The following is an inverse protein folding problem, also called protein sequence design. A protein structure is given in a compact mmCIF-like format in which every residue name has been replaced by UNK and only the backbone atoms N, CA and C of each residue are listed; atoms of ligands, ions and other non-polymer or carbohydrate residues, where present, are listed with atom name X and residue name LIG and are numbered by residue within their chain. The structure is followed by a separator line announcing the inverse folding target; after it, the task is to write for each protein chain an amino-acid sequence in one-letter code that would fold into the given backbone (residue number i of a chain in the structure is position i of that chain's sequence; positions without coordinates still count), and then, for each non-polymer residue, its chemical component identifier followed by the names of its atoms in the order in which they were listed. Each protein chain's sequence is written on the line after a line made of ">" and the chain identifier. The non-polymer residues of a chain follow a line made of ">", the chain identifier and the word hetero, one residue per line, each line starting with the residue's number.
data_IF_615685647667
#
_entry.id   IF_615685647667
#
_cell.length_a   1.000
_cell.length_b   1.000
_cell.length_c   1.000
_cell.angle_alpha   90.00
_cell.angle_beta   90.00
_cell.angle_gamma   90.00
#
_symmetry.space_group_name_H-M   'P 1'
#
loop_
_entity.id
_entity.type
_entity.pdbx_description
1 polymer ?
#
# COMPACT_ATOMS: atom_id res chain seq x y z
N UNK A 1 9.66 -45.25 23.34
CA UNK A 1 8.51 -44.52 21.89
C UNK A 1 7.38 -43.50 23.46
N UNK A 2 8.26 -43.51 24.68
CA UNK A 2 7.32 -42.65 25.66
C UNK A 2 7.86 -41.15 26.28
N UNK A 3 9.16 -41.05 25.86
CA UNK A 3 9.95 -39.68 26.34
C UNK A 3 10.03 -38.61 25.27
N UNK A 4 9.77 -39.07 24.22
CA UNK A 4 9.29 -37.63 23.28
C UNK A 4 7.97 -37.00 23.90
N UNK A 5 6.90 -37.97 24.32
CA UNK A 5 5.59 -37.07 24.76
C UNK A 5 6.52 -35.52 25.44
N UNK A 6 6.55 -35.80 26.43
CA UNK A 6 7.06 -35.16 27.63
C UNK A 6 7.57 -33.60 27.25
N UNK A 7 8.75 -33.76 26.24
CA UNK A 7 9.02 -32.85 25.49
C UNK A 7 8.22 -31.88 24.90
N UNK A 8 7.61 -32.71 23.87
CA UNK A 8 6.49 -31.55 23.29
C UNK A 8 5.39 -30.92 24.24
N UNK A 9 4.61 -31.53 25.68
CA UNK A 9 4.51 -31.08 26.84
C UNK A 9 5.22 -29.80 27.32
N UNK A 10 6.24 -29.99 27.83
CA UNK A 10 6.74 -29.31 27.60
C UNK A 10 7.26 -27.93 27.27
N UNK A 11 7.47 -27.86 26.06
CA UNK A 11 7.30 -26.81 25.25
C UNK A 11 5.95 -26.15 25.28
N UNK A 12 4.62 -26.87 24.75
CA UNK A 12 3.36 -26.49 25.31
C UNK A 12 3.02 -25.24 26.26
N UNK A 13 3.64 -26.07 27.42
CA UNK A 13 3.05 -25.38 28.80
C UNK A 13 4.28 -23.99 29.04
N UNK A 14 5.16 -24.18 27.95
CA UNK A 14 6.01 -23.04 28.55
C UNK A 14 5.66 -21.71 27.29
N UNK A 15 4.74 -21.91 25.97
CA UNK A 15 4.45 -21.33 25.69
C UNK A 15 3.01 -20.68 26.12
N UNK A 16 2.50 -21.53 26.57
CA UNK A 16 0.92 -20.97 27.26
C UNK A 16 1.46 -19.67 28.78
N UNK A 17 2.05 -20.46 29.57
CA UNK A 17 2.80 -19.74 30.98
C UNK A 17 3.60 -17.98 29.87
N UNK A 18 3.98 -18.17 29.29
CA UNK A 18 4.40 -16.97 28.49
C UNK A 18 3.42 -15.90 28.04
N UNK A 19 2.09 -16.96 27.14
CA UNK A 19 1.17 -15.83 27.30
C UNK A 19 0.22 -15.58 28.19
N UNK A 20 -0.03 -15.94 29.45
CA UNK A 20 -0.43 -15.85 30.61
C UNK A 20 0.33 -14.44 31.39
N UNK A 21 1.42 -14.46 30.83
CA UNK A 21 2.23 -13.07 31.80
C UNK A 21 2.33 -12.34 30.35
N UNK A 22 2.12 -12.16 29.05
CA UNK A 22 1.74 -11.28 28.31
C UNK A 22 0.14 -10.64 28.89
N UNK A 23 -0.74 -11.67 29.04
CA UNK A 23 -1.89 -11.28 29.77
C UNK A 23 -2.26 -10.66 31.19
N UNK A 24 -1.23 -11.09 32.06
CA UNK A 24 -0.99 -10.61 33.17
C UNK A 24 -1.37 -8.69 33.83
N UNK A 25 -0.83 -8.16 32.89
CA UNK A 25 -1.19 -6.64 33.44
C UNK A 25 -2.51 -6.02 33.13
N UNK A 26 -3.38 -6.80 32.25
CA UNK A 26 -5.06 -7.05 32.32
C UNK A 26 -5.88 -6.75 33.34
N UNK A 27 -5.19 -7.69 34.54
CA UNK A 27 -6.10 -6.99 35.98
C UNK A 27 -5.77 -5.73 37.24
N UNK A 28 -4.86 -4.90 36.77
CA UNK A 28 -4.72 -4.15 37.69
C UNK A 28 -5.82 -2.75 36.86
N UNK A 29 -6.67 -2.14 37.25
CA UNK A 29 -7.60 -1.42 37.28
C UNK A 29 -6.76 0.24 37.32
N UNK A 30 -6.14 0.17 36.29
CA UNK A 30 -5.43 1.87 36.13
C UNK A 30 -6.17 2.75 36.20
N UNK A 31 -6.41 3.29 37.57
CA UNK A 31 -7.17 4.53 37.46
C UNK A 31 -6.48 5.62 36.64
N UNK A 32 -6.99 5.70 35.47
CA UNK A 32 -6.34 6.97 34.49
C UNK A 32 -6.60 8.16 35.06
N UNK A 33 -4.81 8.85 35.18
CA UNK A 33 -5.10 10.48 35.37
C UNK A 33 -5.80 11.22 34.26
N UNK A 34 -7.17 11.79 34.58
CA UNK A 34 -7.69 12.10 33.38
C UNK A 34 -9.24 11.63 32.88
N UNK A 35 -9.80 10.71 33.44
CA UNK A 35 -11.04 10.02 32.87
C UNK A 35 -12.21 11.03 32.72
N UNK A 36 -12.49 10.89 31.30
CA UNK A 36 -13.71 11.51 30.39
C UNK A 36 -13.13 13.04 30.40
N UNK A 37 -14.36 14.02 30.78
CA UNK A 37 -13.80 15.60 30.27
C UNK A 37 -12.69 16.18 30.65
N UNK A 38 -11.96 15.51 31.80
CA UNK A 38 -11.56 16.44 32.63
C UNK A 38 -9.90 15.84 31.85
N UNK A 39 -9.81 15.26 30.92
CA UNK A 39 -8.96 14.68 30.17
C UNK A 39 -8.24 15.97 29.23
N UNK A 40 -9.01 16.92 29.38
CA UNK A 40 -8.75 18.61 28.46
C UNK A 40 -8.38 19.43 29.03
N UNK A 41 -8.01 19.22 30.15
CA UNK A 41 -7.68 20.09 31.26
C UNK A 41 -6.10 20.11 31.24
N UNK A 42 -5.23 19.14 30.86
CA UNK A 42 -4.12 18.43 30.63
C UNK A 42 -3.54 18.90 29.46
N UNK A 43 -3.31 20.78 29.66
CA UNK A 43 -2.96 21.33 28.11
C UNK A 43 -1.85 20.58 28.33
N UNK A 44 -0.57 19.88 28.67
CA UNK A 44 0.79 19.53 28.29
C UNK A 44 0.37 17.91 27.34
N UNK A 45 -0.23 17.65 27.74
CA UNK A 45 -0.75 16.02 27.31
C UNK A 45 -1.48 16.61 25.39
N UNK A 46 -2.88 17.41 26.11
CA UNK A 46 -3.42 17.64 24.53
C UNK A 46 -2.48 18.50 23.36
N UNK A 47 -1.30 19.46 24.12
CA UNK A 47 -0.57 19.85 23.35
C UNK A 47 0.61 18.83 22.78
N UNK A 48 1.16 18.09 23.41
CA UNK A 48 2.14 16.83 23.17
C UNK A 48 1.16 15.83 21.81
N UNK A 49 -0.28 15.64 21.93
CA UNK A 49 -0.93 15.02 20.99
C UNK A 49 -1.30 15.59 20.32
N UNK A 50 -1.51 16.37 19.77
CA UNK A 50 -1.50 17.90 18.74
C UNK A 50 -0.41 18.31 17.82
N UNK A 51 0.58 17.71 18.64
CA UNK A 51 1.95 18.07 17.98
C UNK A 51 2.55 16.84 17.25
N UNK A 52 2.55 15.63 18.28
CA UNK A 52 2.45 14.51 16.65
C UNK A 52 0.99 13.78 15.74
N UNK A 53 0.34 14.38 16.18
CA UNK A 53 -0.58 13.93 15.01
C UNK A 53 -0.40 15.29 13.97
N UNK A 54 0.11 16.50 14.20
CA UNK A 54 0.40 17.11 13.00
C UNK A 54 1.33 16.70 12.17
N UNK A 55 2.39 16.28 13.64
CA UNK A 55 3.76 15.51 12.65
C UNK A 55 3.66 14.39 11.70
N UNK A 56 3.10 13.47 12.75
CA UNK A 56 2.53 12.36 11.92
C UNK A 56 1.96 12.49 10.41
N UNK A 57 1.15 13.41 10.45
CA UNK A 57 0.22 13.60 9.09
C UNK A 57 1.07 14.17 8.09
N UNK A 58 2.14 15.61 8.93
CA UNK A 58 2.86 15.95 7.99
C UNK A 58 4.11 14.81 6.76
N UNK A 59 4.71 13.90 7.94
CA UNK A 59 5.43 12.48 7.23
C UNK A 59 4.60 11.75 6.49
N UNK A 60 3.45 11.56 6.88
CA UNK A 60 2.45 10.41 6.55
C UNK A 60 1.97 11.91 4.50
N UNK A 61 1.62 13.20 4.62
CA UNK A 61 1.87 13.70 3.87
C UNK A 61 3.29 13.41 2.51
N UNK A 62 4.42 13.44 3.44
CA UNK A 62 5.59 13.43 2.68
C UNK A 62 5.88 12.42 2.24
N UNK A 63 5.61 11.18 2.34
CA UNK A 63 5.08 9.92 1.75
C UNK A 63 4.14 10.17 0.78
N UNK A 64 3.10 10.77 0.53
CA UNK A 64 1.83 10.78 0.23
C UNK A 64 2.00 11.35 -1.40
N UNK A 65 2.58 12.45 -0.90
CA UNK A 65 3.36 13.29 -2.42
C UNK A 65 4.28 13.29 -2.66
N UNK A 66 4.75 11.75 -2.87
CA UNK A 66 6.21 11.23 -2.92
C UNK A 66 6.28 11.88 -4.63
N UNK A 67 7.31 12.22 -5.36
CA UNK A 67 7.08 13.10 -6.75
C UNK A 67 6.98 11.73 -7.93
N UNK A 68 7.33 10.58 -7.31
CA UNK A 68 6.47 9.93 -8.17
C UNK A 68 5.20 9.13 -8.50
N UNK A 69 4.52 9.69 -7.35
CA UNK A 69 2.73 8.92 -7.13
C UNK A 69 2.21 9.85 -8.16
N UNK A 70 2.58 10.83 -8.32
CA UNK A 70 2.13 11.84 -9.50
C UNK A 70 2.15 11.10 -11.35
N UNK A 71 3.17 10.46 -11.37
CA UNK A 71 3.64 9.96 -12.64
C UNK A 71 2.96 8.84 -13.26
N UNK A 72 2.14 7.98 -12.40
CA UNK A 72 1.76 6.80 -12.31
C UNK A 72 0.17 6.78 -12.09
N UNK A 73 -0.60 7.76 -11.27
CA UNK A 73 -1.83 7.61 -10.88
C UNK A 73 -2.92 7.78 -12.60
N UNK A 74 -3.25 6.65 -13.11
CA UNK A 74 -3.97 6.68 -14.10
C UNK A 74 -5.36 5.79 -13.04
N UNK A 75 -5.30 5.57 -12.23
CA UNK A 75 -6.46 5.28 -11.34
C UNK A 75 -7.28 6.04 -10.35
N UNK A 76 -8.64 6.45 -10.32
CA UNK A 76 -9.17 6.99 -9.73
C UNK A 76 -9.12 6.29 -7.93
N UNK A 77 -8.53 5.04 -7.98
CA UNK A 77 -7.95 4.47 -6.73
C UNK A 77 -6.87 5.29 -6.16
N UNK A 78 -5.41 5.31 -7.29
CA UNK A 78 -4.50 5.76 -7.04
C UNK A 78 -4.42 7.15 -6.81
N UNK A 79 -5.49 8.12 -7.09
CA UNK A 79 -5.94 9.64 -7.02
C UNK A 79 -5.92 9.89 -5.85
N UNK A 80 -7.21 9.12 -5.04
CA UNK A 80 -7.51 8.72 -3.58
C UNK A 80 -6.43 8.62 -2.94
N UNK A 81 -5.31 7.77 -3.27
CA UNK A 81 -4.70 7.59 -2.59
C UNK A 81 -3.39 7.88 -1.32
N UNK A 82 -3.39 9.65 -1.62
CA UNK A 82 -2.52 10.70 -0.99
C UNK A 82 -3.32 10.82 0.47
N UNK A 83 -4.83 10.77 0.40
CA UNK A 83 -5.58 11.02 1.13
C UNK A 83 -5.49 10.30 2.29
N UNK A 84 -5.64 8.96 1.56
CA UNK A 84 -5.98 7.20 2.71
C UNK A 84 -4.68 7.21 3.37
N UNK A 85 -3.33 7.77 2.42
CA UNK A 85 -1.95 7.71 3.87
C UNK A 85 -2.10 8.77 4.66
N UNK A 86 -2.49 10.29 4.54
CA UNK A 86 -2.46 11.11 5.89
C UNK A 86 -3.38 10.60 6.86
N UNK A 87 -4.70 9.83 6.87
CA UNK A 87 -5.76 9.20 7.47
C UNK A 87 -4.77 8.32 8.23
N UNK A 88 -4.25 7.58 7.55
CA UNK A 88 -3.79 6.25 8.39
C UNK A 88 -2.32 6.02 8.95
N UNK A 89 -2.21 7.41 8.42
CA UNK A 89 -0.68 8.33 9.56
C UNK A 89 -1.46 8.67 10.79
N UNK A 90 -2.12 9.38 10.49
CA UNK A 90 -2.74 10.03 11.91
C UNK A 90 -3.51 8.91 12.74
N UNK A 91 -4.23 7.84 12.12
CA UNK A 91 -4.56 6.33 13.01
C UNK A 91 -3.15 5.85 13.58
N UNK A 92 -2.71 5.65 12.80
CA UNK A 92 -1.01 5.05 13.56
C UNK A 92 -0.69 6.38 14.42
N UNK A 93 -0.84 7.03 14.67
CA UNK A 93 -0.23 7.89 15.55
C UNK A 93 -1.20 7.70 16.62
N UNK A 94 -2.61 8.32 16.43
CA UNK A 94 -3.71 8.05 17.88
C UNK A 94 -3.59 6.56 18.59
N UNK A 95 -3.03 5.67 17.93
CA UNK A 95 -2.99 4.24 18.27
C UNK A 95 -1.68 4.47 19.60
N UNK A 96 -0.69 5.04 18.73
CA UNK A 96 0.41 4.71 19.42
C UNK A 96 0.20 5.51 20.76
N UNK A 97 -0.17 6.72 20.86
CA UNK A 97 -0.98 7.81 22.15
C UNK A 97 -1.61 6.95 22.53
N UNK A 98 -2.53 6.50 22.67
CA UNK A 98 -3.50 5.43 23.27
C UNK A 98 -2.79 4.54 24.12
N UNK A 99 -1.53 3.57 23.61
CA UNK A 99 -1.10 2.80 23.86
C UNK A 99 0.10 3.47 24.81
N UNK A 100 0.42 4.73 24.55
CA UNK A 100 1.53 5.05 25.52
C UNK A 100 0.56 5.34 26.94
N UNK A 101 -0.47 5.85 27.23
CA UNK A 101 -1.20 6.18 27.81
C UNK A 101 -1.93 5.00 28.19
N UNK A 102 -2.64 4.27 27.87
CA UNK A 102 -4.06 3.30 28.40
C UNK A 102 -3.27 1.76 28.32
N UNK A 103 -1.75 1.70 27.91
CA UNK A 103 -1.21 0.45 27.54
C UNK A 103 -1.48 -0.22 26.62
N UNK A 104 -0.42 -1.64 26.92
CA UNK A 104 -0.37 -2.54 25.45
C UNK A 104 -1.84 -3.33 25.23
N UNK A 105 -2.65 -3.29 26.23
CA UNK A 105 -4.26 -3.91 26.20
C UNK A 105 -4.78 -3.49 25.37
N UNK A 106 -5.21 -2.00 25.33
CA UNK A 106 -6.05 -1.21 24.18
C UNK A 106 -5.19 -1.21 22.91
N UNK A 107 -3.91 -1.32 22.38
CA UNK A 107 -2.97 -1.74 21.50
C UNK A 107 -3.49 -2.72 20.85
N UNK A 108 -3.68 -4.06 21.22
CA UNK A 108 -4.22 -5.37 20.92
C UNK A 108 -5.61 -5.40 20.52
N UNK A 109 -6.59 -4.51 21.24
CA UNK A 109 -7.78 -4.60 20.58
C UNK A 109 -7.80 -3.52 19.97
N UNK A 110 -6.95 -2.17 19.01
CA UNK A 110 -7.26 -1.80 18.25
C UNK A 110 -6.39 -2.58 16.56
N UNK A 111 -5.18 -2.82 16.93
CA UNK A 111 -4.51 -4.06 16.13
C UNK A 111 -5.62 -4.70 15.78
N UNK A 112 -6.09 -5.69 16.86
CA UNK A 112 -7.26 -6.69 16.19
C UNK A 112 -8.47 -6.34 15.27
N UNK A 113 -9.14 -4.91 15.79
CA UNK A 113 -9.98 -4.22 15.00
C UNK A 113 -9.63 -4.19 13.36
N UNK A 114 -8.09 -3.77 13.21
CA UNK A 114 -7.49 -3.25 12.21
C UNK A 114 -7.05 -4.82 11.41
N UNK A 115 -6.81 -5.63 11.91
CA UNK A 115 -6.24 -6.85 11.25
C UNK A 115 -7.81 -7.32 10.65
N UNK A 116 -8.79 -7.53 11.32
CA UNK A 116 -10.05 -8.06 10.50
C UNK A 116 -10.60 -6.68 9.49
N UNK A 117 -10.45 -5.64 9.86
CA UNK A 117 -10.80 -4.72 8.52
C UNK A 117 -10.30 -5.26 7.68
N UNK A 118 -8.57 -5.24 7.28
CA UNK A 118 -8.17 -5.74 6.10
C UNK A 118 -8.37 -7.42 5.64
N UNK A 119 -8.74 -8.19 6.74
CA UNK A 119 -9.29 -9.30 5.85
C UNK A 119 -10.43 -9.26 5.29
N UNK A 120 -11.38 -8.34 5.37
CA UNK A 120 -12.05 -8.08 4.77
C UNK A 120 -12.40 -7.04 3.17
N UNK A 121 -11.13 -6.66 3.34
CA UNK A 121 -11.33 -5.64 2.10
C UNK A 121 -9.84 -5.85 1.20
N UNK A 122 -10.75 -6.06 -0.08
CA UNK A 122 -9.96 -6.75 -1.29
C UNK A 122 -8.64 -5.04 -1.82
N UNK A 123 -7.45 -5.21 -1.52
CA UNK A 123 -6.60 -4.25 -1.88
C UNK A 123 -6.24 -5.15 -3.30
N UNK A 124 -6.31 -3.93 -4.14
CA UNK A 124 -6.02 -4.44 -5.49
C UNK A 124 -4.58 -4.84 -5.78
N UNK A 125 -3.77 -3.74 -5.25
CA UNK A 125 -2.46 -3.46 -5.45
C UNK A 125 -1.47 -4.31 -4.20
N UNK A 126 -0.43 -4.95 -4.25
CA UNK A 126 0.50 -5.39 -3.03
C UNK A 126 1.23 -4.46 -2.68
N UNK A 127 1.89 -3.21 -4.08
CA UNK A 127 2.51 -2.17 -3.85
C UNK A 127 1.70 -1.04 -3.00
N UNK A 128 0.64 -0.64 -3.17
CA UNK A 128 -0.08 0.58 -2.29
C UNK A 128 -0.46 -0.32 -0.64
N UNK A 129 -0.66 -1.37 -0.93
CA UNK A 129 -0.76 -2.29 0.68
C UNK A 129 0.27 -2.17 1.02
N UNK A 130 1.47 -2.24 0.87
CA UNK A 130 2.92 -2.01 1.63
C UNK A 130 3.24 -0.43 1.66
N UNK A 131 3.10 0.62 1.03
CA UNK A 131 3.24 1.88 1.30
C UNK A 131 1.87 1.78 2.40
N UNK A 132 0.89 1.85 2.56
CA UNK A 132 -0.08 1.71 3.55
C UNK A 132 0.40 1.92 4.50
N UNK A 133 0.87 0.20 4.84
CA UNK A 133 1.26 -0.07 6.01
C UNK A 133 2.87 0.83 6.53
N UNK A 134 3.66 1.18 5.95
CA UNK A 134 4.67 1.76 6.13
C UNK A 134 4.55 3.01 6.46
N UNK A 135 3.42 3.85 6.34
CA UNK A 135 2.73 4.88 6.38
C UNK A 135 2.30 5.19 8.05
N UNK A 136 1.14 3.77 8.23
CA UNK A 136 0.74 3.69 9.36
C UNK A 136 1.77 3.38 10.49
N UNK A 137 2.72 2.73 10.38
CA UNK A 137 3.83 2.43 11.19
C UNK A 137 4.93 4.05 11.64
N UNK A 138 4.85 4.37 10.77
CA UNK A 138 5.47 6.09 10.95
C UNK A 138 4.55 6.63 11.85
N UNK A 139 3.49 6.87 11.36
CA UNK A 139 2.55 6.98 12.15
C UNK A 139 2.35 6.60 13.92
N UNK A 140 2.70 5.54 13.97
CA UNK A 140 2.58 4.66 15.36
C UNK A 140 4.01 5.17 15.61
N UNK A 141 5.18 5.13 15.44
CA UNK A 141 6.47 5.73 15.76
C UNK A 141 6.47 7.30 16.36
N UNK A 142 5.27 8.00 15.64
CA UNK A 142 5.06 9.16 16.33
C UNK A 142 4.37 9.28 17.60
N UNK A 143 3.51 8.22 17.36
CA UNK A 143 2.42 8.19 18.68
C UNK A 143 3.06 7.66 19.51
N UNK A 144 4.07 6.81 19.42
CA UNK A 144 4.96 6.47 20.42
C UNK A 144 5.84 6.91 21.01
N UNK A 145 5.83 8.50 21.00
CA UNK A 145 6.77 9.41 21.59
C UNK A 145 8.00 9.18 21.35
N UNK A 146 8.59 8.73 19.92
CA UNK A 146 9.57 8.16 19.05
C UNK A 146 9.88 9.25 17.80
N UNK A 147 10.24 10.37 17.58
CA UNK A 147 9.75 11.61 16.59
C UNK A 147 11.19 10.74 15.69
N UNK A 148 12.44 11.03 16.09
CA UNK A 148 13.31 10.53 15.73
C UNK A 148 13.71 9.67 14.49
N UNK A 149 12.47 8.26 15.32
CA UNK A 149 12.40 7.30 14.50
C UNK A 149 11.41 7.10 13.13
N UNK A 150 10.31 8.18 13.29
CA UNK A 150 9.49 8.63 12.54
C UNK A 150 10.34 9.12 11.68
N UNK A 151 10.95 10.18 11.75
CA UNK A 151 11.62 10.92 10.70
C UNK A 151 12.35 9.58 9.86
N UNK A 152 13.13 9.09 10.63
CA UNK A 152 14.40 7.86 9.92
C UNK A 152 13.68 7.08 9.24
N UNK A 153 12.55 6.36 9.44
CA UNK A 153 11.84 5.55 8.68
C UNK A 153 11.39 6.46 7.50
N UNK A 154 10.63 7.84 7.80
CA UNK A 154 10.48 8.30 6.55
C UNK A 154 10.80 8.53 5.40
N UNK A 155 12.53 9.30 5.77
CA UNK A 155 13.39 9.21 4.81
C UNK A 155 13.74 7.44 3.95
N UNK A 156 13.72 6.66 4.73
CA UNK A 156 14.09 5.44 4.27
C UNK A 156 12.89 4.64 3.42
N UNK A 157 11.95 4.95 3.83
CA UNK A 157 10.72 4.52 3.28
C UNK A 157 10.97 5.51 1.76
N UNK A 158 10.81 6.61 1.79
CA UNK A 158 10.83 8.08 0.28
C UNK A 158 12.37 7.15 -0.11
N UNK A 159 13.22 7.12 0.05
CA UNK A 159 14.45 6.53 -0.36
C UNK A 159 13.70 5.23 -1.40
N UNK A 160 13.40 3.93 -0.61
CA UNK A 160 13.06 2.71 -0.97
C UNK A 160 11.55 3.22 -1.93
N UNK A 161 10.53 3.80 -1.88
CA UNK A 161 10.05 4.12 -3.03
C UNK A 161 10.46 4.82 -3.92
N UNK A 162 11.50 5.55 -4.01
CA UNK A 162 12.00 6.16 -5.02
C UNK A 162 12.70 5.04 -5.82
N UNK A 163 13.60 4.11 -5.23
CA UNK A 163 14.14 2.87 -6.02
C UNK A 163 13.21 1.99 -6.72
N UNK A 164 11.88 1.49 -5.87
CA UNK A 164 11.18 0.51 -6.06
C UNK A 164 10.40 0.65 -7.29
N UNK A 165 9.73 1.95 -7.44
CA UNK A 165 9.20 2.97 -8.65
C UNK A 165 9.46 2.99 -9.35
N UNK A 166 10.88 2.77 -9.83
CA UNK A 166 12.16 3.02 -11.41
C UNK A 166 11.83 2.16 -12.24
N UNK A 167 10.51 0.92 -11.50
CA UNK A 167 10.53 -0.55 -12.71
C UNK A 167 8.74 -0.23 -12.85
N UNK A 168 8.31 0.90 -13.17
CA UNK A 168 6.45 0.66 -13.73
C UNK A 168 6.83 -0.29 -15.12
N UNK A 169 5.49 -1.10 -14.99
CA UNK A 169 5.09 -1.82 -15.84
C UNK A 169 3.85 -1.81 -16.06
N UNK A 170 3.54 -1.46 -17.55
CA UNK A 170 1.83 -1.20 -18.56
C UNK A 170 1.54 -2.24 -18.81
N UNK A 171 -0.07 -2.30 -18.93
CA UNK A 171 -0.57 -3.18 -19.23
C UNK A 171 -1.88 -3.06 -20.33
N UNK A 172 -1.16 -2.68 -21.25
CA UNK A 172 -2.28 -2.53 -22.29
C UNK A 172 -3.52 -3.72 -22.62
N UNK A 173 -4.83 -3.52 -22.50
CA UNK A 173 -5.70 -4.13 -23.02
C UNK A 173 -6.57 -3.81 -23.89
N UNK A 174 -6.45 -4.64 -25.21
CA UNK A 174 -6.69 -4.59 -26.55
C UNK A 174 -8.31 -5.21 -26.80
N UNK A 175 -8.87 -4.57 -26.76
CA UNK A 175 -10.71 -5.31 -27.37
C UNK A 175 -11.24 -4.89 -28.45
N UNK A 176 -12.07 -5.97 -28.75
CA UNK A 176 -12.79 -5.98 -30.10
C UNK A 176 -11.86 -5.81 -31.26
N UNK A 177 -11.35 -6.84 -31.23
CA UNK A 177 -10.26 -7.50 -32.39
C UNK A 177 -10.92 -8.80 -33.53
N UNK A 178 -10.82 -8.23 -34.70
CA UNK A 178 -11.23 -8.87 -35.60
C UNK A 178 -11.19 -10.27 -35.48
N UNK A 179 -12.27 -11.54 -35.51
CA UNK A 179 -11.95 -13.06 -34.72
C UNK A 179 -11.07 -13.47 -35.54
N UNK A 180 -10.49 -13.39 -37.13
CA UNK A 180 -9.90 -13.93 -37.95
C UNK A 180 -8.31 -13.23 -38.33
N UNK A 181 -8.40 -12.15 -38.02
CA UNK A 181 -6.99 -11.30 -37.58
C UNK A 181 -6.44 -11.10 -36.40
N UNK A 182 -6.96 -11.23 -35.34
CA UNK A 182 -6.03 -11.49 -34.04
C UNK A 182 -5.08 -11.13 -33.73
N UNK A 183 -4.08 -12.61 -34.54
CA UNK A 183 -3.12 -12.73 -34.44
C UNK A 183 -1.84 -11.23 -35.21
N UNK A 184 -2.67 -10.91 -36.58
CA UNK A 184 -1.66 -10.25 -37.32
C UNK A 184 -2.03 -8.23 -36.50
N UNK A 185 -2.86 -8.15 -36.02
CA UNK A 185 -3.09 -7.16 -35.07
C UNK A 185 -2.36 -7.43 -34.13
N UNK A 186 -1.98 -8.59 -33.08
CA UNK A 186 -0.87 -8.61 -32.42
C UNK A 186 0.32 -8.25 -32.89
N UNK A 187 0.81 -8.89 -33.69
CA UNK A 187 2.15 -8.59 -34.55
C UNK A 187 2.02 -7.17 -34.78
N UNK A 188 1.42 -6.55 -35.32
CA UNK A 188 1.32 -4.86 -35.81
C UNK A 188 1.78 -4.19 -34.21
N UNK A 189 0.62 -4.64 -33.91
CA UNK A 189 1.20 -3.81 -32.38
C UNK A 189 2.48 -3.74 -31.46
N UNK A 190 2.67 -4.98 -31.27
CA UNK A 190 4.17 -5.50 -31.17
C UNK A 190 4.93 -5.05 -31.91
N UNK A 191 4.99 -4.98 -33.21
CA UNK A 191 5.94 -3.73 -34.00
C UNK A 191 6.15 -2.54 -34.13
N UNK A 192 4.85 -1.83 -33.30
CA UNK A 192 5.19 -0.54 -32.75
C UNK A 192 5.24 -0.20 -31.33
N UNK A 193 5.03 -0.97 -30.48
CA UNK A 193 5.59 -1.19 -28.73
C UNK A 193 6.94 -1.48 -28.90
N UNK A 194 7.84 -1.76 -29.60
CA UNK A 194 9.48 -2.64 -29.95
C UNK A 194 9.95 -1.25 -30.44
N UNK A 195 9.49 -0.51 -31.24
CA UNK A 195 9.97 0.24 -32.40
C UNK A 195 9.93 1.49 -30.98
N UNK A 196 9.24 2.02 -30.30
CA UNK A 196 8.81 2.90 -29.03
C UNK A 196 9.78 2.44 -28.16
N UNK A 197 10.71 1.46 -27.80
CA UNK A 197 11.74 1.07 -27.10
C UNK A 197 10.95 0.21 -25.81
N UNK A 198 9.77 -0.31 -26.01
CA UNK A 198 9.23 -1.01 -24.87
C UNK A 198 8.90 -2.36 -24.68
N UNK A 199 9.27 -3.01 -23.63
CA UNK A 199 9.76 -4.15 -23.31
C UNK A 199 8.84 -4.70 -22.95
N UNK A 200 8.42 -5.99 -23.96
CA UNK A 200 7.22 -7.05 -23.74
C UNK A 200 7.39 -7.71 -22.67
N UNK A 201 7.14 -8.05 -21.64
CA UNK A 201 7.07 -8.82 -20.55
C UNK A 201 6.08 -9.85 -20.17
N UNK A 202 5.02 -9.79 -21.19
CA UNK A 202 4.02 -10.67 -21.19
C UNK A 202 2.81 -10.59 -22.37
N UNK A 203 3.12 -11.30 -22.94
CA UNK A 203 1.80 -11.25 -24.42
C UNK A 203 0.29 -12.54 -24.43
N UNK A 204 -0.50 -12.57 -23.84
CA UNK A 204 -1.89 -13.54 -23.76
C UNK A 204 -2.91 -12.93 -24.71
N UNK A 205 -3.22 -14.00 -25.95
CA UNK A 205 -4.01 -13.70 -26.37
C UNK A 205 -5.19 -14.44 -26.41
N UNK A 206 -6.56 -13.87 -26.05
CA UNK A 206 -7.96 -14.35 -25.62
C UNK A 206 -8.71 -14.47 -27.41
N UNK A 207 -8.61 -15.49 -28.31
CA UNK A 207 -8.70 -14.80 -29.92
C UNK A 207 -10.64 -15.76 -29.42
N UNK A 208 -10.67 -16.21 -28.03
CA UNK A 208 -12.16 -16.91 -27.95
C UNK A 208 -12.81 -15.13 -27.39
N UNK A 209 -12.34 -14.20 -27.10
CA UNK A 209 -13.10 -13.18 -25.91
C UNK A 209 -12.55 -12.28 -26.98
N UNK A 210 -12.21 -12.22 -28.30
CA UNK A 210 -11.83 -11.30 -29.14
C UNK A 210 -10.88 -9.99 -28.64
N UNK A 211 -9.77 -10.36 -27.61
CA UNK A 211 -8.87 -9.83 -26.97
C UNK A 211 -7.44 -10.10 -26.70
N UNK A 212 -6.51 -8.88 -26.56
CA UNK A 212 -5.51 -9.66 -26.60
C UNK A 212 -4.81 -8.21 -25.45
N UNK A 213 -4.08 -9.31 -24.11
CA UNK A 213 -3.28 -8.35 -23.50
C UNK A 213 -2.05 -8.42 -23.40
N UNK A 214 -1.17 -7.14 -23.41
CA UNK A 214 -0.21 -6.60 -23.60
C UNK A 214 0.51 -6.45 -22.25
N UNK A 215 1.51 -7.10 -21.82
CA UNK A 215 2.16 -6.34 -19.97
C UNK A 215 3.44 -5.97 -20.97
N UNK A 216 3.90 -4.66 -20.79
CA UNK A 216 5.15 -4.15 -21.42
C UNK A 216 5.64 -2.92 -20.47
N UNK A 217 6.70 -2.71 -20.34
CA UNK A 217 7.33 -1.89 -19.91
C UNK A 217 7.98 -0.54 -20.67
N UNK A 218 7.67 0.27 -21.00
CA UNK A 218 8.06 1.45 -21.81
C UNK A 218 9.28 2.30 -21.10
N UNK A 219 9.75 2.88 -21.54
CA UNK A 219 11.18 3.84 -21.04
C UNK A 219 10.41 5.15 -20.96
N UNK A 220 11.08 6.02 -19.73
CA UNK A 220 10.84 7.20 -19.46
C UNK A 220 10.26 8.30 -20.13
N UNK A 221 10.39 7.80 -21.67
CA UNK A 221 10.43 8.98 -22.38
C UNK A 221 8.81 8.82 -23.03
N UNK A 222 7.94 7.87 -23.09
CA UNK A 222 6.87 7.81 -24.14
C UNK A 222 5.65 7.82 -23.05
N UNK A 223 5.06 9.32 -23.63
CA UNK A 223 3.90 9.53 -22.72
C UNK A 223 2.94 8.84 -23.11
N UNK A 224 1.51 8.48 -22.84
CA UNK A 224 0.74 7.59 -22.83
C UNK A 224 -0.03 7.95 -24.41
N UNK A 225 -0.39 9.30 -24.11
CA UNK A 225 -0.84 10.13 -25.54
C UNK A 225 0.24 10.32 -26.61
N UNK A 226 1.19 10.30 -27.01
CA UNK A 226 2.30 10.01 -27.81
C UNK A 226 1.96 8.27 -28.46
N UNK A 227 1.68 7.54 -27.25
CA UNK A 227 1.56 6.52 -27.76
C UNK A 227 0.66 6.10 -28.12
N UNK A 228 -0.90 6.48 -27.83
CA UNK A 228 -2.02 6.61 -27.83
C UNK A 228 -1.94 6.86 -29.88
N UNK A 229 -1.26 8.36 -29.81
CA UNK A 229 -1.86 8.68 -31.41
C UNK A 229 -0.61 7.72 -32.33
N UNK A 230 0.39 7.19 -31.82
CA UNK A 230 1.30 6.43 -32.47
C UNK A 230 0.75 5.14 -32.93
N UNK A 231 -0.23 4.93 -32.17
CA UNK A 231 -1.21 3.42 -32.17
C UNK A 231 -2.04 3.83 -33.29
N UNK A 232 -2.98 4.77 -32.95
CA UNK A 232 -3.69 5.30 -33.58
C UNK A 232 -3.76 5.84 -35.67
N UNK A 233 -2.41 6.07 -35.65
CA UNK A 233 -1.74 6.48 -36.66
C UNK A 233 -1.39 5.72 -37.58
N UNK A 234 -0.44 4.57 -36.59
CA UNK A 234 0.40 3.43 -37.33
C UNK A 234 -0.56 2.20 -37.90
N UNK A 235 -1.33 1.92 -37.69
CA UNK A 235 -2.63 1.09 -37.40
C UNK A 235 -4.09 1.23 -38.64
N UNK A 236 -3.44 0.40 -39.62
CA UNK A 236 -4.92 0.25 -40.83
C UNK A 236 -5.86 -0.33 -39.88
N UNK A 237 -6.83 0.96 -40.17
CA UNK A 237 -8.65 1.01 -39.90
C UNK A 237 -9.00 -0.33 -39.92
N UNK A 238 -8.61 -1.41 -40.38
CA UNK A 238 -9.53 -2.85 -40.37
C UNK A 238 -8.89 -3.30 -39.21
N UNK A 239 -7.66 -2.97 -38.45
CA UNK A 239 -6.97 -3.96 -37.18
C UNK A 239 -7.29 -3.01 -35.70
N UNK A 240 -7.72 -1.80 -36.06
CA UNK A 240 -8.12 -0.92 -34.56
C UNK A 240 -9.25 -1.87 -33.65
N UNK A 241 -8.61 -2.08 -32.73
CA UNK A 241 -9.62 -2.25 -31.74
C UNK A 241 -9.46 -1.13 -30.24
N UNK A 242 -10.63 -1.45 -29.72
CA UNK A 242 -11.09 -0.50 -29.02
C UNK A 242 -9.80 -0.68 -27.39
N UNK A 243 -9.10 0.56 -27.77
CA UNK A 243 -8.05 0.33 -26.23
C UNK A 243 -8.29 0.57 -25.24
N UNK A 244 -8.14 -0.42 -24.27
CA UNK A 244 -8.59 -0.19 -22.85
C UNK A 244 -6.87 -0.33 -21.79
N UNK A 245 -6.44 0.60 -21.66
CA UNK A 245 -5.15 0.70 -20.99
C UNK A 245 -5.30 0.83 -19.22
N UNK A 246 -4.47 -0.56 -18.91
CA UNK A 246 -4.30 -0.45 -17.49
C UNK A 246 -3.11 -0.04 -17.05
N UNK A 247 -2.66 0.84 -16.16
CA UNK A 247 -1.23 0.97 -15.80
C UNK A 247 -1.05 0.50 -14.28
N UNK A 248 -0.11 -0.26 -13.69
CA UNK A 248 0.09 -1.05 -12.38
C UNK A 248 1.35 -0.52 -11.88
#
# INVERSE_FOLDING_TARGET
>A
MRSIWLGSALIVFATVARAQSILEPFGNEVVTPGAGWLGFTDWAFVTSAFLTLSLASILGAVVAYHPRHGQTADSIEEIEAPKVYIIYSAIGALIGIIVVKYGLAVGFVLFGIGGLIRVRTILQSATMTGRLIFVTLIGLSCGLEMPHVAVLATVFVFILIFILDSRVTYRINIQALPKKRVAEAAAAYRTILERHGCFILSEKKYPSKERVTFIFRCGRATSLVDLEESLETGLDQSLQGALDWEVD
#
